data_IF_235389613260
#
_entry.id   IF_235389613260
#
_cell.length_a   1.000
_cell.length_b   1.000
_cell.length_c   1.000
_cell.angle_alpha   90.00
_cell.angle_beta   90.00
_cell.angle_gamma   90.00
#
_symmetry.space_group_name_H-M   'P 1'
#
loop_
_entity.id
_entity.type
_entity.pdbx_description
1 polymer ?
#
# COMPACT_ATOMS: atom_id res chain seq x y z
N UNK A 1 23.43 -2.01 -9.14
CA UNK A 1 23.72 -2.45 -10.24
C UNK A 1 24.14 -3.92 -9.70
N UNK A 2 24.48 -3.85 -8.84
CA UNK A 2 24.91 -5.41 -7.95
C UNK A 2 24.10 -6.55 -8.23
N UNK A 3 23.06 -6.02 -7.69
CA UNK A 3 21.81 -7.22 -7.39
C UNK A 3 21.31 -7.69 -8.63
N UNK A 4 20.74 -6.79 -9.50
CA UNK A 4 20.17 -7.23 -10.70
C UNK A 4 19.00 -8.15 -10.73
N UNK A 5 18.13 -8.06 -9.43
CA UNK A 5 17.33 -9.22 -9.12
C UNK A 5 16.39 -9.52 -10.08
N UNK A 6 15.72 -10.86 -10.21
CA UNK A 6 14.33 -11.25 -10.71
C UNK A 6 12.84 -10.32 -10.88
N UNK A 7 13.39 -10.09 -9.38
CA UNK A 7 11.80 -9.48 -9.05
C UNK A 7 12.15 -8.83 -7.75
N UNK A 8 11.27 -7.77 -7.79
CA UNK A 8 11.23 -6.74 -7.22
C UNK A 8 9.96 -6.12 -6.21
N UNK A 9 10.24 -6.33 -4.84
CA UNK A 9 8.55 -5.89 -4.40
C UNK A 9 8.85 -4.47 -3.59
N UNK A 10 8.00 -3.54 -4.43
CA UNK A 10 8.49 -2.36 -3.53
C UNK A 10 7.30 -1.88 -2.81
N UNK A 11 8.38 -2.06 -1.19
CA UNK A 11 6.85 -1.88 0.08
C UNK A 11 7.68 -0.42 0.44
N UNK A 12 8.58 0.12 0.18
CA UNK A 12 8.94 1.11 0.60
C UNK A 12 8.26 2.28 0.50
N UNK A 13 7.90 2.90 1.57
CA UNK A 13 6.61 4.30 1.92
C UNK A 13 6.69 4.23 3.33
N UNK A 14 6.36 5.63 3.54
CA UNK A 14 6.25 6.73 4.25
C UNK A 14 4.30 6.36 4.36
N UNK A 15 4.16 5.34 5.28
CA UNK A 15 2.66 4.70 4.75
C UNK A 15 1.69 5.16 6.82
N UNK A 16 1.90 6.23 7.01
CA UNK A 16 0.94 6.43 8.41
C UNK A 16 0.17 8.12 7.56
N UNK A 17 -0.79 8.23 7.49
CA UNK A 17 -1.36 8.75 6.67
C UNK A 17 -1.42 10.28 7.80
N UNK A 18 -1.53 10.08 8.80
CA UNK A 18 -1.86 11.46 9.65
C UNK A 18 -0.67 12.05 8.94
N UNK A 19 0.78 11.47 9.31
CA UNK A 19 2.01 12.09 9.34
C UNK A 19 2.58 12.69 7.95
N UNK A 20 1.66 12.01 6.99
CA UNK A 20 2.01 12.44 5.55
C UNK A 20 1.24 14.09 5.73
N UNK A 21 0.66 14.54 6.07
CA UNK A 21 0.20 16.20 6.29
C UNK A 21 1.36 16.68 7.28
N UNK A 22 1.87 16.30 7.91
CA UNK A 22 2.98 16.83 8.73
C UNK A 22 4.43 17.54 8.32
N UNK A 23 5.02 16.25 7.69
CA UNK A 23 5.81 16.31 6.25
C UNK A 23 5.77 15.95 4.95
N UNK A 24 4.80 16.40 4.23
CA UNK A 24 4.59 16.31 2.85
C UNK A 24 5.35 15.59 1.40
N UNK A 25 6.27 17.07 1.78
CA UNK A 25 7.58 17.01 0.80
C UNK A 25 8.57 15.13 1.09
N UNK A 26 9.13 15.23 2.30
CA UNK A 26 9.32 13.66 2.33
C UNK A 26 8.52 12.42 2.10
N UNK A 27 6.73 12.59 2.71
CA UNK A 27 6.12 11.58 1.85
C UNK A 27 6.13 11.38 0.20
N UNK A 28 6.05 12.31 -0.67
CA UNK A 28 6.12 12.47 -1.78
C UNK A 28 7.67 12.45 -2.31
N UNK A 29 8.88 12.34 -1.87
CA UNK A 29 10.17 11.99 -1.99
C UNK A 29 10.30 10.69 -1.60
N UNK A 30 9.73 9.36 -0.43
CA UNK A 30 9.56 8.81 -0.22
C UNK A 30 9.17 7.57 -1.17
N UNK A 31 7.79 7.95 -1.26
CA UNK A 31 6.57 7.32 -1.89
C UNK A 31 6.49 7.65 -3.44
N UNK A 32 6.99 8.37 -3.77
CA UNK A 32 6.28 8.76 -5.35
C UNK A 32 7.56 8.92 -5.74
N UNK A 33 8.96 9.46 -5.71
CA UNK A 33 10.05 9.63 -6.31
C UNK A 33 10.59 8.20 -6.52
N UNK A 34 10.91 7.73 -4.87
CA UNK A 34 11.06 6.56 -4.42
C UNK A 34 10.85 5.58 -5.67
N UNK A 35 9.61 4.95 -5.97
CA UNK A 35 9.21 4.18 -7.02
C UNK A 35 9.41 4.91 -8.46
N UNK A 36 9.72 6.08 -8.57
CA UNK A 36 10.30 6.09 -9.86
C UNK A 36 11.76 5.93 -10.22
N UNK A 37 12.57 6.05 -8.97
CA UNK A 37 14.40 5.99 -9.05
C UNK A 37 14.03 4.40 -9.41
N UNK A 38 13.44 3.57 -8.73
CA UNK A 38 13.50 2.30 -8.77
C UNK A 38 13.16 1.37 -9.76
N UNK A 39 11.88 2.26 -10.77
CA UNK A 39 11.92 1.89 -12.24
C UNK A 39 13.01 2.35 -13.07
N UNK A 40 13.40 3.67 -12.56
CA UNK A 40 14.78 4.30 -13.65
C UNK A 40 15.63 3.27 -13.60
N UNK A 41 15.80 2.73 -12.76
CA UNK A 41 16.97 1.70 -12.49
C UNK A 41 16.81 0.45 -13.13
N UNK A 42 15.70 -0.08 -13.42
CA UNK A 42 15.54 -1.06 -14.21
C UNK A 42 15.30 -0.97 -15.54
N UNK A 43 14.95 0.34 -15.96
CA UNK A 43 15.14 1.08 -17.57
C UNK A 43 16.75 1.21 -17.79
N UNK A 44 17.24 1.90 -17.05
CA UNK A 44 18.30 2.02 -17.03
C UNK A 44 19.78 1.30 -17.13
N UNK A 45 19.37 0.27 -16.11
CA UNK A 45 20.36 -0.88 -16.47
C UNK A 45 19.45 -2.36 -17.30
N UNK A 46 18.91 -1.49 -18.48
CA UNK A 46 18.35 -2.27 -19.58
C UNK A 46 17.97 -4.32 -19.30
N UNK A 47 17.37 -3.70 -17.75
CA UNK A 47 16.55 -5.22 -17.05
C UNK A 47 15.07 -5.15 -16.79
N UNK A 48 14.27 -4.75 -18.23
CA UNK A 48 13.19 -4.79 -18.38
C UNK A 48 12.55 -6.21 -19.30
N UNK A 49 13.43 -7.17 -19.32
CA UNK A 49 13.35 -8.22 -20.26
C UNK A 49 13.72 -9.09 -19.05
N UNK A 50 14.41 -9.07 -17.73
CA UNK A 50 14.48 -9.61 -16.89
C UNK A 50 13.70 -9.71 -15.71
N UNK A 51 13.72 -8.19 -15.32
CA UNK A 51 13.33 -7.97 -13.57
C UNK A 51 11.59 -7.70 -13.98
N UNK A 52 10.64 -8.36 -13.10
CA UNK A 52 9.58 -8.21 -12.57
C UNK A 52 9.02 -7.06 -11.60
N UNK A 53 8.35 -6.04 -11.50
CA UNK A 53 7.86 -4.96 -10.42
C UNK A 53 6.91 -5.15 -9.85
N UNK A 54 6.70 -5.29 -8.28
CA UNK A 54 5.35 -4.65 -7.96
C UNK A 54 5.51 -3.60 -7.09
N UNK A 55 4.71 -2.93 -7.52
CA UNK A 55 4.32 -1.87 -6.62
C UNK A 55 3.00 -1.66 -5.41
N UNK A 56 3.49 -1.88 -4.01
CA UNK A 56 2.49 -1.57 -3.03
C UNK A 56 1.48 -0.41 -3.38
N UNK A 57 0.59 -0.03 -4.18
CA UNK A 57 -0.44 1.30 -3.93
C UNK A 57 -1.40 0.52 -2.82
N UNK A 58 -2.53 1.77 -2.51
CA UNK A 58 -2.86 1.58 -1.47
C UNK A 58 -4.80 1.68 -1.91
N UNK A 59 -5.77 1.46 -1.37
CA UNK A 59 -6.91 1.41 -1.44
C UNK A 59 -7.59 3.45 -1.15
N UNK A 60 -6.37 4.16 -0.74
CA UNK A 60 -6.16 5.43 0.06
C UNK A 60 -6.49 6.34 -1.50
N UNK A 61 -5.81 5.76 -2.16
CA UNK A 61 -6.35 6.54 -3.90
C UNK A 61 -7.44 6.44 -4.16
N UNK A 62 -8.71 5.62 -3.64
CA UNK A 62 -10.01 5.90 -3.88
C UNK A 62 -10.66 6.58 -2.95
N UNK A 63 -9.71 7.11 -1.70
CA UNK A 63 -10.62 8.32 -1.20
C UNK A 63 -12.08 8.25 -0.88
N UNK A 64 -12.88 8.92 -1.17
CA UNK A 64 -14.40 9.00 -0.63
C UNK A 64 -15.52 8.69 -2.30
N UNK A 65 -14.99 7.83 -3.05
CA UNK A 65 -15.80 7.43 -4.26
C UNK A 65 -16.52 6.01 -3.76
N UNK A 66 -18.04 6.25 -4.49
CA UNK A 66 -18.54 5.22 -4.20
C UNK A 66 -18.29 3.44 -3.83
N UNK A 67 -19.04 3.12 -3.11
CA UNK A 67 -18.23 1.05 -2.83
C UNK A 67 -19.40 0.33 -3.84
N UNK A 68 -19.26 -0.71 -4.05
CA UNK A 68 -17.63 -1.44 -3.97
C UNK A 68 -17.12 -1.25 -4.46
N UNK A 69 -15.38 -0.47 -4.75
CA UNK A 69 -14.59 0.26 -5.39
C UNK A 69 -13.86 -1.42 -5.99
N UNK A 70 -13.41 -0.82 -7.20
CA UNK A 70 -12.61 -1.81 -7.82
C UNK A 70 -11.66 -1.64 -8.67
N UNK A 71 -10.92 -1.85 -9.71
CA UNK A 71 -9.66 -1.34 -10.80
C UNK A 71 -10.46 -0.16 -11.72
N UNK A 72 -11.76 -0.01 -11.65
CA UNK A 72 -11.91 0.31 -12.85
C UNK A 72 -12.95 2.22 -12.06
N UNK A 73 -12.72 1.73 -10.21
CA UNK A 73 -13.09 2.87 -9.81
C UNK A 73 -12.22 4.46 -10.03
N UNK A 74 -12.88 5.73 -10.19
CA UNK A 74 -11.75 6.62 -10.28
C UNK A 74 -11.29 6.91 -9.28
N UNK A 75 -10.18 7.63 -9.26
CA UNK A 75 -9.16 7.73 -8.31
C UNK A 75 -9.42 9.16 -7.63
N UNK A 76 -9.97 9.24 -5.88
CA UNK A 76 -10.00 10.89 -5.74
C UNK A 76 -9.52 10.98 -4.23
N UNK A 77 -8.03 11.16 -4.03
CA UNK A 77 -7.46 11.00 -2.93
C UNK A 77 -7.38 12.04 -2.88
N UNK A 78 -7.13 12.07 -1.04
CA UNK A 78 -7.16 12.70 0.39
C UNK A 78 -6.87 13.32 0.98
N UNK A 79 -5.58 12.54 0.83
CA UNK A 79 -4.03 13.00 1.54
C UNK A 79 -2.80 13.07 0.50
N UNK A 80 -1.74 13.81 1.43
CA UNK A 80 -0.76 13.78 0.90
C UNK A 80 0.56 12.21 0.32
N UNK A 81 0.01 11.44 1.71
CA UNK A 81 -0.18 10.17 1.01
C UNK A 81 -0.55 9.43 -0.19
N UNK A 82 -2.09 9.51 -0.18
CA UNK A 82 -2.89 9.22 -1.13
C UNK A 82 -2.05 9.38 -2.43
N UNK A 83 -1.97 10.62 -2.55
CA UNK A 83 -1.34 11.85 -3.72
C UNK A 83 -0.41 11.08 -4.40
N UNK A 84 0.77 10.92 -3.14
CA UNK A 84 2.08 10.39 -3.66
C UNK A 84 2.00 8.77 -4.24
N UNK A 85 1.38 8.20 -3.45
CA UNK A 85 0.71 6.63 -4.50
C UNK A 85 0.22 6.55 -4.88
N UNK A 86 -0.42 7.70 -5.55
CA UNK A 86 -1.34 7.79 -6.85
C UNK A 86 -0.48 8.30 -8.00
N UNK A 87 0.51 9.20 -7.46
CA UNK A 87 2.11 9.45 -8.59
C UNK A 87 2.83 7.76 -8.78
N UNK A 88 2.88 6.98 -7.72
CA UNK A 88 3.41 5.79 -7.75
C UNK A 88 2.64 4.92 -8.60
N UNK A 89 1.34 4.69 -8.66
CA UNK A 89 0.61 3.66 -9.44
C UNK A 89 0.66 4.11 -10.84
N UNK A 90 0.39 5.71 -10.98
CA UNK A 90 0.59 6.03 -12.40
C UNK A 90 2.11 5.72 -13.15
N UNK A 91 2.89 6.42 -12.55
CA UNK A 91 4.09 5.52 -12.93
C UNK A 91 4.58 4.34 -12.98
N UNK A 92 3.99 3.44 -12.51
CA UNK A 92 4.19 1.83 -12.85
C UNK A 92 3.33 1.94 -13.65
N UNK A 93 2.08 2.36 -13.85
CA UNK A 93 1.48 1.66 -15.50
C UNK A 93 2.39 2.58 -16.52
N UNK A 94 2.89 3.70 -16.52
CA UNK A 94 3.75 4.50 -17.39
C UNK A 94 4.85 3.40 -18.51
N UNK A 95 5.95 3.17 -17.07
CA UNK A 95 7.01 2.52 -17.08
C UNK A 95 6.75 1.17 -17.97
N UNK A 96 5.52 0.41 -17.47
CA UNK A 96 4.86 -0.77 -18.17
C UNK A 96 4.71 -0.64 -19.37
N UNK A 97 3.53 0.32 -19.76
CA UNK A 97 3.31 0.85 -21.56
C UNK A 97 4.16 1.12 -22.05
N UNK A 98 5.14 1.97 -21.55
CA UNK A 98 6.01 2.74 -22.57
C UNK A 98 7.73 1.89 -22.41
N UNK A 99 7.70 1.39 -21.86
CA UNK A 99 8.89 0.48 -21.86
C UNK A 99 9.12 -1.05 -21.39
N UNK A 100 7.69 -1.44 -21.78
CA UNK A 100 7.68 -2.90 -21.55
C UNK A 100 8.03 -3.78 -20.18
N UNK A 101 8.62 -2.90 -19.17
CA UNK A 101 8.82 -3.21 -18.20
C UNK A 101 6.93 -4.20 -17.38
N UNK A 102 7.69 -5.44 -16.97
CA UNK A 102 6.55 -6.10 -16.37
C UNK A 102 6.58 -5.37 -14.53
N UNK A 103 5.20 -4.58 -14.94
CA UNK A 103 4.99 -4.01 -13.37
C UNK A 103 3.79 -4.02 -13.08
N UNK A 104 3.65 -4.03 -12.19
CA UNK A 104 2.10 -4.53 -11.31
C UNK A 104 1.58 -3.36 -10.56
N UNK A 105 0.60 -3.38 -9.81
CA UNK A 105 0.14 -2.50 -9.08
C UNK A 105 -0.83 -3.23 -8.03
N UNK A 106 -0.76 -3.49 -6.75
CA UNK A 106 -1.26 -3.88 -5.98
C UNK A 106 -2.42 -2.84 -5.09
N UNK A 107 -3.35 -2.44 -4.96
CA UNK A 107 -4.24 -1.93 -4.53
C UNK A 107 -4.82 -2.65 -3.42
N UNK A 108 -4.04 -2.16 -2.21
CA UNK A 108 -4.60 -2.95 -0.92
C UNK A 108 -5.49 -2.49 -0.22
N UNK A 109 -6.35 -2.95 0.17
CA UNK A 109 -7.03 -2.84 1.28
C UNK A 109 -6.11 -2.60 2.60
N UNK A 110 -7.28 -2.74 4.15
CA UNK A 110 -5.85 -2.64 4.83
C UNK A 110 -5.69 -4.20 5.61
N UNK A 111 -4.53 -4.69 6.26
CA UNK A 111 -3.76 -6.17 6.00
C UNK A 111 -3.30 -5.92 7.74
N UNK A 112 -3.43 -6.73 8.51
CA UNK A 112 -2.96 -7.02 9.74
C UNK A 112 -2.38 -8.31 9.69
N UNK A 113 -1.33 -7.90 11.06
CA UNK A 113 -0.64 -9.16 11.35
C UNK A 113 0.01 -9.29 12.60
N UNK A 114 0.59 -10.01 13.30
CA UNK A 114 1.02 -9.89 14.66
C UNK A 114 2.21 -8.26 14.44
N UNK A 115 2.93 -8.46 13.33
CA UNK A 115 3.95 -7.45 12.92
C UNK A 115 3.55 -5.95 13.24
N UNK A 116 2.06 -5.70 12.82
CA UNK A 116 1.49 -4.44 12.27
C UNK A 116 2.42 -3.35 12.95
N UNK A 117 2.74 -2.52 13.02
CA UNK A 117 3.14 -1.53 13.59
C UNK A 117 2.32 -0.43 14.42
N UNK A 118 3.10 -0.33 15.79
CA UNK A 118 2.11 0.25 16.80
C UNK A 118 0.92 1.16 16.78
N UNK A 119 1.19 2.07 16.14
CA UNK A 119 0.56 2.88 15.53
C UNK A 119 -0.76 3.60 14.88
N UNK A 120 -1.14 2.08 14.21
CA UNK A 120 -2.14 1.81 13.51
C UNK A 120 -3.31 1.18 14.06
N UNK A 121 -4.43 1.25 13.93
CA UNK A 121 -5.69 1.27 15.11
C UNK A 121 -5.56 -0.27 15.45
N UNK A 122 -5.48 -1.19 14.74
CA UNK A 122 -5.81 -2.41 14.84
C UNK A 122 -4.37 -2.90 16.10
N UNK A 123 -3.65 -2.78 15.96
CA UNK A 123 -2.38 -2.50 16.90
C UNK A 123 -2.53 -2.30 17.67
N UNK A 124 -3.24 -0.69 17.87
CA UNK A 124 -2.98 -0.02 19.44
C UNK A 124 -4.12 -0.29 20.02
N UNK A 125 -4.96 -1.31 19.38
CA UNK A 125 -6.35 -1.49 20.02
C UNK A 125 -5.57 -2.81 20.95
N UNK A 126 -4.90 -3.75 20.43
CA UNK A 126 -4.64 -5.09 20.98
C UNK A 126 -4.07 -4.83 22.31
N UNK A 127 -3.13 -4.10 21.65
CA UNK A 127 -1.92 -3.46 22.80
C UNK A 127 -2.55 -3.21 23.93
N UNK A 128 -3.60 -2.16 23.96
CA UNK A 128 -4.11 -1.02 24.82
C UNK A 128 -4.86 -2.58 25.98
N UNK A 129 -5.43 -3.15 25.21
CA UNK A 129 -6.52 -4.23 25.81
C UNK A 129 -5.71 -5.09 26.58
N UNK A 130 -4.35 -5.79 25.99
CA UNK A 130 -3.54 -6.27 26.67
C UNK A 130 -2.86 -5.29 27.91
N UNK A 131 -2.49 -4.06 28.18
CA UNK A 131 -2.27 -3.46 29.05
C UNK A 131 -3.13 -2.94 30.13
N UNK A 132 -4.39 -2.62 29.67
CA UNK A 132 -5.70 -2.64 30.70
C UNK A 132 -5.53 -4.38 31.44
N UNK A 133 -5.45 -5.32 31.00
CA UNK A 133 -6.06 -6.52 31.55
C UNK A 133 -4.73 -6.60 32.75
N UNK A 134 -3.67 -6.08 32.23
CA UNK A 134 -2.50 -6.37 32.99
C UNK A 134 -2.27 -5.00 34.17
N UNK A 135 -3.34 -4.80 34.26
CA UNK A 135 -3.51 -3.32 34.85
C UNK A 135 -2.50 -1.99 34.71
N UNK A 136 -2.09 -2.45 33.14
CA UNK A 136 -0.82 -0.87 33.07
C UNK A 136 -1.42 0.18 32.63
N UNK A 137 -2.83 0.15 32.54
CA UNK A 137 -3.23 1.00 32.15
C UNK A 137 -5.03 1.16 32.35
N UNK A 138 -5.59 2.38 32.00
CA UNK A 138 -6.97 2.12 33.05
C UNK A 138 -8.25 2.53 31.48
N UNK A 139 -7.42 3.20 30.41
CA UNK A 139 -8.39 3.47 29.45
C UNK A 139 -7.64 3.69 28.21
N UNK A 140 -8.24 3.82 27.30
CA UNK A 140 -7.26 4.21 25.74
C UNK A 140 -8.32 5.12 24.55
N UNK A 141 -7.87 5.72 24.12
CA UNK A 141 -8.82 6.70 23.04
C UNK A 141 -8.72 6.64 21.57
N UNK A 142 -9.44 6.61 20.83
CA UNK A 142 -9.53 5.99 19.63
C UNK A 142 -10.32 7.57 18.76
N UNK A 143 -10.27 7.51 17.40
CA UNK A 143 -10.69 8.94 16.92
C UNK A 143 -11.81 8.28 16.80
N UNK A 144 -12.10 8.39 15.28
CA UNK A 144 -13.46 8.03 14.86
C UNK A 144 -13.50 6.81 14.71
N UNK A 145 -14.50 6.15 15.88
CA UNK A 145 -15.31 5.21 15.91
C UNK A 145 -16.54 4.27 15.06
N UNK A 146 -16.92 5.01 13.98
CA UNK A 146 -17.74 4.92 13.27
C UNK A 146 -17.29 4.24 11.88
N UNK A 147 -15.91 4.89 11.79
CA UNK A 147 -14.79 4.63 10.46
C UNK A 147 -14.91 3.39 9.90
N UNK A 148 -15.44 2.73 8.58
CA UNK A 148 -15.27 1.44 8.34
C UNK A 148 -14.14 1.02 7.86
N UNK A 149 -13.65 -0.22 8.26
CA UNK A 149 -12.25 -0.58 7.22
C UNK A 149 -12.41 -2.04 6.91
N UNK A 150 -12.02 -2.23 5.71
CA UNK A 150 -11.45 -3.89 5.03
C UNK A 150 -10.31 -4.30 5.52
N UNK A 151 -10.51 -4.96 6.33
CA UNK A 151 -9.60 -5.69 7.15
C UNK A 151 -9.21 -7.36 6.60
N UNK A 152 -7.86 -7.44 6.01
CA UNK A 152 -7.51 -8.60 5.63
C UNK A 152 -6.27 -9.07 6.68
N UNK A 153 -6.10 -10.94 6.39
CA UNK A 153 -4.54 -11.30 6.83
C UNK A 153 -3.55 -10.80 5.86
N UNK A 154 -2.19 -10.30 6.43
CA UNK A 154 -1.01 -10.06 5.70
C UNK A 154 -0.36 -11.23 5.34
N UNK A 155 -0.93 -12.00 5.52
CA UNK A 155 -0.45 -13.76 5.14
C UNK A 155 -0.60 -13.65 3.54
N UNK A 156 -2.48 -13.57 3.43
CA UNK A 156 -2.87 -13.77 2.31
C UNK A 156 -2.28 -12.48 1.17
N UNK A 157 -2.65 -11.11 1.56
CA UNK A 157 -1.75 -9.75 0.84
C UNK A 157 -0.49 -10.36 0.24
N UNK A 158 0.39 -10.81 1.05
CA UNK A 158 1.75 -11.39 0.77
C UNK A 158 1.88 -11.94 -0.12
N UNK A 159 0.85 -13.60 -0.08
CA UNK A 159 0.52 -14.43 -1.28
C UNK A 159 0.12 -13.60 -2.20
N UNK A 160 -0.84 -12.73 -2.46
CA UNK A 160 -2.09 -12.11 -3.86
C UNK A 160 -0.59 -11.38 -4.43
N UNK A 161 0.53 -10.35 -3.62
CA UNK A 161 1.48 -9.38 -4.21
C UNK A 161 2.60 -10.73 -5.56
N UNK A 162 2.90 -12.35 -4.85
CA UNK A 162 3.70 -13.23 -4.99
C UNK A 162 2.55 -13.36 -6.69
N UNK A 163 1.73 -13.64 -6.43
CA UNK A 163 0.83 -14.31 -7.27
C UNK A 163 0.74 -12.97 -8.68
N UNK A 164 0.38 -12.08 -8.10
CA UNK A 164 0.55 -11.01 -9.71
C UNK A 164 2.00 -11.03 -10.47
N UNK A 165 2.86 -11.26 -9.57
CA UNK A 165 4.21 -11.20 -10.33
C UNK A 165 4.50 -12.69 -11.28
N UNK A 166 3.36 -13.65 -11.13
CA UNK A 166 3.92 -15.00 -11.62
C UNK A 166 2.27 -15.03 -12.83
N UNK A 167 1.86 -14.19 -12.56
CA UNK A 167 0.56 -13.52 -13.56
C UNK A 167 1.09 -13.57 -16.08
N UNK A 168 0.22 -14.19 -16.55
CA UNK A 168 0.71 -13.80 -17.83
C UNK A 168 1.10 -12.72 -18.84
N UNK A 169 0.12 -11.31 -17.81
CA UNK A 169 0.48 -10.71 -18.28
C UNK A 169 0.40 -9.44 -16.76
N UNK A 170 1.59 -8.25 -17.00
CA UNK A 170 0.96 -7.45 -16.18
C UNK A 170 -0.27 -6.84 -15.97
N UNK A 171 -0.53 -6.50 -14.54
CA UNK A 171 -1.69 -5.30 -14.43
C UNK A 171 -2.03 -5.26 -13.45
N UNK A 172 -3.21 -4.27 -12.99
CA UNK A 172 -3.29 -3.57 -11.71
C UNK A 172 -4.47 -4.83 -10.51
N UNK A 173 -4.37 -4.73 -9.67
CA UNK A 173 -5.26 -5.81 -8.93
C UNK A 173 -5.49 -5.45 -7.59
N UNK A 174 -6.90 -4.64 -7.17
CA UNK A 174 -7.83 -4.96 -6.27
C UNK A 174 -7.68 -5.88 -5.04
N UNK A 175 -7.02 -5.37 -4.06
CA UNK A 175 -6.59 -6.38 -3.30
C UNK A 175 -7.87 -6.43 -1.64
N UNK A 176 -8.78 -6.84 -1.47
CA UNK A 176 -9.76 -7.06 0.13
C UNK A 176 -10.42 -8.10 -0.10
N UNK A 177 -11.11 -8.09 1.25
CA UNK A 177 -11.68 -9.69 1.82
C UNK A 177 -13.07 -8.93 1.25
N UNK A 178 -13.53 -8.15 1.28
CA UNK A 178 -15.08 -7.50 0.71
C UNK A 178 -15.96 -7.72 1.57
N UNK A 179 -15.27 -7.36 3.03
CA UNK A 179 -16.27 -6.98 4.19
C UNK A 179 -16.06 -5.93 4.91
N UNK A 180 -16.34 -5.28 5.47
CA UNK A 180 -15.68 -3.89 6.06
C UNK A 180 -16.95 -3.90 7.57
N UNK A 181 -15.55 -3.35 8.40
CA UNK A 181 -16.08 -3.56 9.40
C UNK A 181 -16.14 -2.36 10.80
N UNK A 182 -16.44 -1.50 11.39
CA UNK A 182 -16.24 -0.41 12.29
C UNK A 182 -15.24 -0.94 12.97
N UNK A 183 -14.61 0.44 13.56
CA UNK A 183 -13.57 0.68 14.89
C UNK A 183 -14.38 0.35 15.58
N UNK A 184 -15.54 0.35 16.11
CA UNK A 184 -16.40 0.61 17.48
C UNK A 184 -16.26 -1.36 17.72
#
# INVERSE_FOLDING_TARGET
>A
QSTQPDEIYNLAAQSHVHTSFEIPEYSANADALGTLRILEAIRVLKLQKKTKFYQASTSEIFGNTEIPQSEKTPFRPRSPYAIAKLYAYWTTVNYREAYKIFAVNGILFNHEGPRRGETFVSRKITRAVAEIYYKKRKFFTLGNLNAKRDWGSAKDYVKSMWLMLKAKKPSDYVIATGKSYTVK
#
